data_IF_124531436494
#
_entry.id   IF_124531436494
#
_cell.length_a   1.000
_cell.length_b   1.000
_cell.length_c   1.000
_cell.angle_alpha   90.00
_cell.angle_beta   90.00
_cell.angle_gamma   90.00
#
_symmetry.space_group_name_H-M   'P 1'
#
loop_
_entity.id
_entity.type
_entity.pdbx_description
1 polymer ?
#
# COMPACT_ATOMS: atom_id res chain seq x y z
N UNK A 1 -1.35 -6.96 15.92
CA UNK A 1 -0.90 -5.99 15.46
C UNK A 1 -1.09 -5.31 14.68
N UNK A 2 -1.35 -3.76 13.93
CA UNK A 2 -1.41 -2.86 13.39
C UNK A 2 -0.15 -3.37 12.33
N UNK A 3 -0.82 -3.65 11.01
CA UNK A 3 0.22 -3.44 9.91
C UNK A 3 0.29 -1.99 9.24
N UNK A 4 1.60 -2.34 9.21
CA UNK A 4 1.89 -0.61 8.26
C UNK A 4 3.42 -0.71 7.20
N UNK A 5 2.89 -0.12 6.14
CA UNK A 5 4.08 -0.36 5.40
C UNK A 5 4.50 1.36 4.63
N UNK A 6 5.81 1.00 4.14
CA UNK A 6 6.67 2.24 3.85
C UNK A 6 6.22 2.18 2.32
N UNK A 7 5.45 2.75 1.77
CA UNK A 7 4.96 3.09 0.31
C UNK A 7 5.65 4.37 -0.64
N UNK A 8 6.28 3.77 -1.22
CA UNK A 8 6.76 4.78 -2.57
C UNK A 8 5.73 5.01 -3.57
N UNK A 9 5.59 6.14 -4.39
CA UNK A 9 4.83 6.12 -5.89
C UNK A 9 6.62 6.15 -6.22
N UNK A 10 6.34 5.19 -7.37
CA UNK A 10 7.63 5.03 -8.37
C UNK A 10 7.57 6.34 -9.43
N UNK A 11 6.42 6.80 -9.27
CA UNK A 11 6.51 7.98 -10.68
C UNK A 11 7.26 9.76 -9.93
N UNK A 12 7.19 9.30 -8.91
CA UNK A 12 7.29 10.96 -7.95
C UNK A 12 8.49 10.52 -6.58
N UNK A 13 8.84 9.54 -6.33
CA UNK A 13 9.91 9.30 -6.20
C UNK A 13 9.83 9.58 -4.30
N UNK A 14 7.94 9.73 -4.32
CA UNK A 14 7.88 10.28 -2.86
C UNK A 14 7.62 9.38 -1.87
N UNK A 15 8.06 8.78 -0.60
CA UNK A 15 7.58 7.63 0.49
C UNK A 15 6.72 8.51 1.64
N UNK A 16 5.80 7.76 1.85
CA UNK A 16 5.10 7.64 3.72
C UNK A 16 5.14 6.56 3.83
N UNK A 17 4.78 6.51 5.25
CA UNK A 17 4.27 5.01 6.21
C UNK A 17 3.08 4.73 5.85
N UNK A 18 2.07 4.17 5.60
CA UNK A 18 0.56 3.91 5.40
C UNK A 18 0.28 2.33 6.81
N UNK A 19 -0.95 2.59 7.41
CA UNK A 19 -1.41 2.05 7.90
C UNK A 19 -2.46 0.96 7.06
N UNK A 20 -2.84 -0.65 7.25
CA UNK A 20 -3.06 -1.14 6.87
C UNK A 20 -4.90 -1.28 7.82
N UNK A 21 -6.03 -1.49 6.85
CA UNK A 21 -6.48 -1.21 6.24
C UNK A 21 -5.97 0.20 5.33
N UNK A 22 -5.68 0.30 4.09
CA UNK A 22 -5.20 1.44 3.60
C UNK A 22 -6.24 1.90 2.50
N UNK A 23 -6.59 3.36 3.18
CA UNK A 23 -7.39 3.97 2.48
C UNK A 23 -6.99 4.62 0.87
N UNK A 24 -6.79 4.48 -0.22
CA UNK A 24 -6.37 5.11 -1.41
C UNK A 24 -6.24 6.25 -1.27
N UNK A 25 -6.94 7.12 -1.26
CA UNK A 25 -7.47 8.37 -0.67
C UNK A 25 -5.90 9.21 -0.12
N UNK A 26 -5.42 8.22 0.21
CA UNK A 26 -4.25 9.04 1.72
C UNK A 26 -3.42 8.89 0.60
N UNK A 27 -2.90 8.03 -0.71
CA UNK A 27 -1.66 8.34 -1.43
C UNK A 27 -1.66 9.30 -2.14
N UNK A 28 -2.58 10.45 -1.96
CA UNK A 28 -2.44 11.81 -2.68
C UNK A 28 -1.53 12.29 -1.51
N UNK A 29 -0.73 11.94 -0.56
CA UNK A 29 0.41 12.34 0.36
C UNK A 29 1.40 12.40 -0.71
N UNK A 30 1.78 11.08 -1.40
CA UNK A 30 3.23 10.72 -1.80
C UNK A 30 2.82 11.09 -3.95
N UNK A 31 1.73 12.16 -4.08
CA UNK A 31 1.31 12.50 -5.38
C UNK A 31 0.88 11.28 -6.03
N UNK A 32 0.24 9.83 -5.40
CA UNK A 32 0.16 9.33 -6.62
C UNK A 32 -2.03 9.54 -6.44
N UNK A 33 -1.39 9.54 -7.98
CA UNK A 33 -3.38 9.68 -8.52
C UNK A 33 -4.41 9.13 -7.93
N UNK A 34 -3.88 7.68 -7.81
CA UNK A 34 -5.26 6.73 -6.89
C UNK A 34 -5.66 6.09 -8.10
N UNK A 35 -5.18 6.17 -9.41
CA UNK A 35 -5.46 5.40 -10.51
C UNK A 35 -5.18 4.31 -10.00
N UNK A 36 -6.16 3.07 -10.83
CA UNK A 36 -5.77 1.28 -10.50
C UNK A 36 -4.43 1.30 -11.87
N UNK A 37 -4.62 1.96 -12.63
CA UNK A 37 -3.67 1.91 -13.93
C UNK A 37 -2.25 1.80 -13.23
N UNK A 38 -2.16 3.17 -11.93
CA UNK A 38 -0.98 3.25 -11.58
C UNK A 38 -0.04 2.16 -10.20
N UNK A 39 0.85 2.19 -10.63
CA UNK A 39 1.48 0.97 -9.77
C UNK A 39 2.05 1.90 -7.75
N UNK A 40 2.38 1.68 -6.65
CA UNK A 40 2.84 2.06 -5.77
C UNK A 40 4.17 0.66 -5.52
N UNK A 41 5.30 0.96 -4.77
CA UNK A 41 6.15 -0.11 -4.16
C UNK A 41 6.50 0.09 -3.01
N UNK A 42 6.72 -1.38 -2.07
CA UNK A 42 6.70 -1.33 -0.92
C UNK A 42 7.77 -1.52 0.00
N UNK A 43 8.71 -1.06 0.07
CA UNK A 43 10.44 -0.73 0.53
C UNK A 43 10.61 -1.59 2.11
N UNK A 44 9.42 -1.24 2.74
CA UNK A 44 9.41 -1.82 4.21
C UNK A 44 8.43 -1.75 4.61
N UNK A 45 7.86 -2.79 5.97
CA UNK A 45 7.17 -2.44 6.52
C UNK A 45 7.18 -3.42 7.96
N UNK A 46 6.35 -2.78 8.81
CA UNK A 46 6.14 -3.26 10.53
C UNK A 46 4.71 -4.22 10.64
N UNK A 47 5.15 -5.41 11.59
CA UNK A 47 3.90 -6.26 11.90
C UNK A 47 3.97 -7.37 11.47
N UNK A 48 3.08 -8.06 11.84
CA UNK A 48 2.85 -9.59 11.14
C UNK A 48 2.50 -9.77 10.00
N UNK A 49 2.37 -10.20 8.79
CA UNK A 49 1.98 -9.61 7.82
C UNK A 49 2.65 -10.82 6.64
N UNK A 50 1.83 -11.28 5.67
CA UNK A 50 2.27 -12.16 4.46
C UNK A 50 2.86 -10.97 3.24
N UNK A 51 2.64 -9.73 3.55
CA UNK A 51 3.53 -8.92 2.84
C UNK A 51 5.05 -9.44 2.63
N UNK A 52 5.14 -8.89 0.82
CA UNK A 52 6.41 -8.70 0.11
C UNK A 52 6.74 -7.53 0.06
N UNK A 53 7.53 -7.12 -0.19
CA UNK A 53 8.49 -5.74 -0.79
C UNK A 53 8.55 -5.72 -2.42
N UNK A 54 8.62 -5.07 -3.03
CA UNK A 54 8.19 -4.87 -3.92
C UNK A 54 7.23 -3.92 -4.91
N UNK A 55 6.88 -4.21 -6.27
CA UNK A 55 5.48 -3.98 -6.87
C UNK A 55 4.74 -4.21 -6.33
N UNK A 56 3.27 -3.21 -6.50
CA UNK A 56 1.89 -3.48 -5.93
C UNK A 56 0.91 -2.30 -6.91
N UNK A 57 0.05 -3.07 -7.55
CA UNK A 57 -0.77 -2.64 -8.17
C UNK A 57 -1.98 -2.45 -7.19
N UNK A 58 -3.00 -1.34 -7.18
CA UNK A 58 -3.85 -1.00 -6.31
C UNK A 58 -4.82 -2.28 -6.18
N UNK A 59 -5.25 -3.25 -7.23
CA UNK A 59 -6.13 -4.08 -7.06
C UNK A 59 -5.55 -5.19 -5.71
N UNK A 60 -3.80 -5.38 -6.19
CA UNK A 60 -3.43 -6.00 -4.92
C UNK A 60 -3.18 -5.75 -3.74
N UNK A 61 -3.08 -4.63 -3.73
CA UNK A 61 -3.72 -4.02 -2.13
C UNK A 61 -4.57 -4.03 -2.11
N UNK A 62 -5.51 -3.68 -2.24
CA UNK A 62 -7.10 -3.74 -2.39
C UNK A 62 -7.07 -5.26 -1.51
N UNK A 63 -6.71 -6.04 -2.69
CA UNK A 63 -6.97 -7.56 -2.02
C UNK A 63 -6.04 -7.93 -0.20
N UNK A 64 -5.15 -7.06 -0.72
CA UNK A 64 -4.94 -7.27 1.15
C UNK A 64 -5.30 -6.74 1.93
N UNK A 65 -6.17 -5.94 1.79
CA UNK A 65 -6.85 -5.05 2.82
C UNK A 65 -8.33 -6.09 3.32
N UNK A 66 -8.55 -6.95 1.99
CA UNK A 66 -9.75 -7.64 2.24
C UNK A 66 -9.46 -8.58 3.18
N UNK A 67 -8.28 -9.27 3.05
CA UNK A 67 -7.31 -10.35 4.15
C UNK A 67 -6.97 -9.62 5.48
N UNK A 68 -6.68 -8.35 5.27
CA UNK A 68 -6.90 -7.96 6.64
C UNK A 68 -8.24 -7.78 7.31
N UNK A 69 -8.87 -7.44 6.70
CA UNK A 69 -10.20 -7.27 7.32
C UNK A 69 -11.49 -8.84 7.48
N UNK A 70 -10.57 -9.32 7.09
CA UNK A 70 -10.76 -11.09 7.08
C UNK A 70 -12.06 -10.90 6.88
N UNK A 71 -12.73 -10.44 4.96
CA UNK A 71 -13.76 -10.57 4.24
C UNK A 71 -13.07 -11.39 2.98
N UNK A 72 -12.23 -12.80 3.50
CA UNK A 72 -12.10 -13.33 2.70
C UNK A 72 -12.56 -14.81 2.69
#
# INVERSE_FOLDING_TARGET
>A
MMLRSYIINPQTDKGAWFDFPLYFGKLNRIGHSGSYEDSVEIISFEGDSALRLGHYTLHEIERLNAGIEGRL
#
